data_IF_365766094367
#
_entry.id   IF_365766094367
#
_cell.length_a   1.000
_cell.length_b   1.000
_cell.length_c   1.000
_cell.angle_alpha   90.00
_cell.angle_beta   90.00
_cell.angle_gamma   90.00
#
_symmetry.space_group_name_H-M   'P 1'
#
loop_
_entity.id
_entity.type
_entity.pdbx_description
1 polymer ?
#
# COMPACT_ATOMS: atom_id res chain seq x y z
N UNK A 1 -13.52 0.19 1.20
CA UNK A 1 -14.67 1.58 1.29
C UNK A 1 -15.76 1.48 1.70
N UNK A 2 -16.56 2.16 2.63
CA UNK A 2 -17.91 2.42 2.37
C UNK A 2 -18.38 2.93 1.35
N UNK A 3 -19.93 3.16 1.80
CA UNK A 3 -20.84 3.75 0.49
C UNK A 3 -21.04 5.21 0.53
N UNK A 4 -20.69 6.13 1.51
CA UNK A 4 -20.34 7.03 1.72
C UNK A 4 -18.96 7.89 1.15
N UNK A 5 -17.95 6.50 1.21
CA UNK A 5 -16.66 7.42 0.71
C UNK A 5 -16.67 6.86 -1.30
N UNK A 6 -17.43 5.72 -1.73
CA UNK A 6 -17.39 6.00 -2.88
C UNK A 6 -18.48 7.03 -3.32
N UNK A 7 -19.74 7.26 -3.00
CA UNK A 7 -20.26 8.77 -3.28
C UNK A 7 -19.47 9.85 -3.21
N UNK A 8 -17.83 10.16 -2.57
CA UNK A 8 -16.90 11.20 -3.02
C UNK A 8 -16.39 11.21 -4.16
N UNK A 9 -15.73 9.52 -4.41
CA UNK A 9 -15.61 9.17 -5.67
C UNK A 9 -16.16 9.68 -6.38
N UNK A 10 -17.57 9.39 -6.68
CA UNK A 10 -18.18 9.62 -7.80
C UNK A 10 -18.60 10.99 -7.85
N UNK A 11 -18.92 11.57 -6.50
CA UNK A 11 -19.00 13.78 -6.74
C UNK A 11 -17.52 14.04 -7.47
N UNK A 12 -16.19 13.00 -6.87
CA UNK A 12 -14.82 14.08 -7.23
C UNK A 12 -14.70 14.00 -9.23
N UNK A 13 -14.92 12.84 -9.27
CA UNK A 13 -15.15 12.23 -10.74
C UNK A 13 -15.90 13.27 -11.74
N UNK A 14 -16.92 13.40 -10.94
CA UNK A 14 -18.12 14.49 -11.75
C UNK A 14 -17.84 15.66 -11.68
N UNK A 15 -16.94 16.01 -10.95
CA UNK A 15 -16.77 17.66 -10.59
C UNK A 15 -15.97 17.90 -11.35
N UNK A 16 -14.96 16.70 -11.83
CA UNK A 16 -13.70 16.65 -12.58
C UNK A 16 -13.97 16.32 -14.03
N UNK A 17 -15.44 16.28 -14.08
CA UNK A 17 -16.11 16.44 -15.66
C UNK A 17 -15.68 15.16 -16.58
N UNK A 18 -15.02 13.82 -15.77
CA UNK A 18 -14.74 12.35 -15.83
C UNK A 18 -15.81 11.66 -15.72
N UNK A 19 -17.18 11.40 -14.70
CA UNK A 19 -17.81 11.13 -15.08
C UNK A 19 -19.49 11.70 -15.27
N UNK A 20 -20.72 11.66 -16.02
CA UNK A 20 -21.45 11.77 -15.78
C UNK A 20 -22.63 10.65 -14.88
N UNK A 21 -22.52 11.46 -13.37
CA UNK A 21 -23.02 11.15 -12.31
C UNK A 21 -24.80 10.98 -12.68
N UNK A 22 -25.25 9.73 -12.59
CA UNK A 22 -26.89 9.93 -12.24
C UNK A 22 -27.37 8.80 -11.22
N UNK A 23 -28.59 9.30 -10.80
CA UNK A 23 -29.55 8.72 -9.97
C UNK A 23 -29.32 7.21 -9.38
N UNK A 24 -28.62 6.53 -8.10
CA UNK A 24 -28.45 5.16 -7.88
C UNK A 24 -27.01 4.88 -8.57
N UNK A 25 -26.43 5.80 -8.87
CA UNK A 25 -25.11 5.21 -9.54
C UNK A 25 -23.94 5.01 -8.30
N UNK A 26 -24.10 5.31 -7.09
CA UNK A 26 -23.23 5.13 -6.32
C UNK A 26 -23.44 3.97 -5.86
N UNK A 27 -24.51 3.25 -5.88
CA UNK A 27 -24.08 1.63 -5.01
C UNK A 27 -23.79 0.61 -6.21
N UNK A 28 -23.99 1.06 -7.74
CA UNK A 28 -23.30 0.46 -8.70
C UNK A 28 -21.37 0.82 -8.42
N UNK A 29 -21.03 1.85 -8.50
CA UNK A 29 -19.74 1.95 -8.03
C UNK A 29 -19.23 1.38 -6.58
N UNK A 30 -19.82 1.13 -5.56
CA UNK A 30 -19.89 0.53 -4.27
C UNK A 30 -19.59 -0.81 -4.53
N UNK A 31 -20.57 -1.53 -5.26
CA UNK A 31 -20.44 -3.05 -5.49
C UNK A 31 -19.50 -3.60 -6.36
N UNK A 32 -18.56 -2.56 -7.29
CA UNK A 32 -17.61 -2.63 -8.15
C UNK A 32 -16.18 -2.26 -7.97
N UNK A 33 -15.84 -1.36 -6.51
CA UNK A 33 -14.84 -0.60 -5.93
C UNK A 33 -14.57 -0.98 -4.68
N UNK A 34 -16.16 -1.19 -4.04
CA UNK A 34 -15.98 -0.78 -2.46
C UNK A 34 -15.18 -1.82 -1.79
N UNK A 35 -15.21 -3.41 -2.18
CA UNK A 35 -14.27 -3.97 -1.46
C UNK A 35 -12.99 -4.23 -2.11
N UNK A 36 -12.40 -3.66 -3.00
CA UNK A 36 -11.66 -4.14 -3.96
C UNK A 36 -10.42 -2.44 -3.60
N UNK A 37 -10.98 -1.50 -3.67
CA UNK A 37 -9.73 -0.53 -2.76
C UNK A 37 -9.94 0.08 -1.53
N UNK A 38 -8.71 0.39 -0.81
CA UNK A 38 -8.72 1.62 -0.15
C UNK A 38 -9.21 3.05 -0.73
N UNK A 39 -9.82 3.60 0.32
CA UNK A 39 -10.28 5.09 0.35
C UNK A 39 -9.20 5.92 -0.33
N UNK A 40 -8.27 6.00 0.44
CA UNK A 40 -7.27 6.74 -0.04
C UNK A 40 -6.53 6.59 -1.02
N UNK A 41 -6.50 5.35 -1.55
CA UNK A 41 -5.61 5.00 -3.33
C UNK A 41 -7.10 5.22 -4.22
N UNK A 42 -8.11 5.18 -4.20
CA UNK A 42 -8.98 6.12 -5.01
C UNK A 42 -9.37 7.19 -5.13
N UNK A 43 -9.25 8.20 -3.58
CA UNK A 43 -8.74 9.23 -4.10
C UNK A 43 -7.67 9.73 -4.94
N UNK A 44 -6.53 8.79 -4.38
CA UNK A 44 -5.34 9.12 -5.15
C UNK A 44 -5.56 8.99 -6.93
N UNK A 45 -5.79 8.06 -7.20
CA UNK A 45 -6.04 7.16 -8.74
C UNK A 45 -6.99 8.34 -9.46
N UNK A 46 -8.26 9.14 -8.64
CA UNK A 46 -8.64 10.32 -9.53
C UNK A 46 -7.85 11.28 -9.68
N UNK A 47 -7.16 11.62 -8.60
CA UNK A 47 -6.42 13.21 -8.41
C UNK A 47 -5.25 12.75 -9.85
N UNK A 48 -5.12 11.35 -9.77
CA UNK A 48 -3.72 10.69 -11.22
C UNK A 48 -4.88 11.12 -12.67
N UNK A 49 -5.82 10.53 -12.50
CA UNK A 49 -7.08 10.47 -13.69
C UNK A 49 -7.47 11.38 -14.42
N UNK A 50 -7.16 13.02 -13.31
CA UNK A 50 -8.05 14.46 -13.48
C UNK A 50 -6.58 14.98 -14.20
N UNK A 51 -5.10 14.30 -14.20
CA UNK A 51 -4.31 15.03 -14.41
C UNK A 51 -3.88 14.54 -15.92
N UNK A 52 -4.20 14.02 -15.88
CA UNK A 52 -4.03 12.94 -17.23
C UNK A 52 -4.56 13.48 -18.58
N UNK A 53 -3.56 13.88 -19.09
CA UNK A 53 -3.75 14.93 -20.74
C UNK A 53 -4.26 13.96 -22.14
N UNK A 54 -4.41 12.58 -21.78
CA UNK A 54 -4.74 12.00 -22.43
C UNK A 54 -6.64 11.59 -22.41
N UNK A 55 -7.02 12.11 -20.89
CA UNK A 55 -8.05 12.42 -20.78
C UNK A 55 -8.71 14.11 -20.93
N UNK A 56 -8.08 14.47 -20.72
CA UNK A 56 -8.52 16.02 -20.49
C UNK A 56 -8.14 16.46 -22.16
N UNK A 57 -8.50 15.47 -23.08
CA UNK A 57 -8.42 15.87 -24.74
C UNK A 57 -9.83 15.10 -25.05
N UNK A 58 -10.10 14.33 -24.28
CA UNK A 58 -11.81 13.87 -24.70
C UNK A 58 -12.47 14.38 -24.29
N UNK A 59 -12.95 15.65 -25.08
CA UNK A 59 -13.97 15.84 -25.56
C UNK A 59 -15.13 15.65 -26.53
N UNK A 60 -15.76 14.89 -25.77
CA UNK A 60 -16.87 13.82 -26.24
C UNK A 60 -16.77 12.18 -26.46
N UNK A 61 -15.65 11.74 -25.58
CA UNK A 61 -15.04 10.02 -25.95
C UNK A 61 -15.42 9.42 -24.90
N UNK A 62 -15.26 9.64 -23.76
CA UNK A 62 -15.46 7.94 -23.13
C UNK A 62 -15.20 8.60 -21.34
N UNK A 63 -16.38 8.56 -20.63
CA UNK A 63 -16.63 8.84 -19.16
C UNK A 63 -15.91 7.63 -18.53
N UNK A 64 -15.11 7.74 -17.53
CA UNK A 64 -14.72 7.03 -16.63
C UNK A 64 -15.59 6.23 -16.54
N UNK A 65 -15.16 4.62 -15.98
CA UNK A 65 -15.81 3.59 -15.28
C UNK A 65 -14.96 3.00 -13.89
N UNK A 66 -15.34 2.07 -13.39
CA UNK A 66 -15.25 2.08 -12.66
C UNK A 66 -14.12 1.14 -12.30
N UNK A 67 -13.58 0.64 -13.18
CA UNK A 67 -12.74 -0.62 -13.78
C UNK A 67 -11.28 0.39 -13.78
N UNK A 68 -11.67 1.93 -14.93
CA UNK A 68 -10.77 2.30 -14.63
C UNK A 68 -9.81 3.26 -13.15
N UNK A 69 -10.51 3.34 -12.85
CA UNK A 69 -10.32 3.40 -11.10
C UNK A 69 -9.15 2.92 -10.70
N UNK A 70 -9.81 1.47 -10.42
CA UNK A 70 -9.23 -0.58 -10.06
C UNK A 70 -7.63 0.11 -10.67
N UNK A 71 -7.65 0.37 -11.79
CA UNK A 71 -6.64 0.09 -13.04
C UNK A 71 -5.13 1.09 -12.77
N UNK A 72 -5.73 2.38 -12.14
CA UNK A 72 -5.34 3.35 -11.59
C UNK A 72 -4.45 2.89 -10.24
N UNK A 73 -5.34 2.63 -9.79
CA UNK A 73 -5.18 2.30 -8.08
C UNK A 73 -3.81 0.67 -8.00
N UNK A 74 -4.22 0.12 -8.94
CA UNK A 74 -3.07 -0.52 -9.60
C UNK A 74 -1.93 -0.42 -9.84
N UNK A 75 -1.72 0.71 -10.57
CA UNK A 75 -0.72 1.21 -10.95
C UNK A 75 -0.12 1.96 -9.91
N UNK A 76 -0.73 2.69 -8.61
CA UNK A 76 -0.12 3.31 -7.78
C UNK A 76 0.23 2.21 -6.63
N UNK A 77 0.06 0.98 -6.52
CA UNK A 77 0.29 0.14 -6.02
C UNK A 77 1.92 -0.70 -6.64
N UNK A 78 1.60 -0.89 -7.59
CA UNK A 78 2.89 -1.18 -8.19
C UNK A 78 4.21 -0.20 -8.33
N UNK A 79 3.95 0.91 -8.61
CA UNK A 79 4.74 2.25 -8.29
C UNK A 79 5.32 2.15 -6.66
N UNK A 80 4.41 1.64 -5.81
CA UNK A 80 4.72 1.47 -4.55
C UNK A 80 5.89 0.23 -3.87
N UNK A 81 5.51 -1.02 -5.01
CA UNK A 81 6.41 -2.24 -4.57
C UNK A 81 7.30 -1.95 -5.69
N UNK A 82 7.45 -1.25 -6.67
CA UNK A 82 9.11 -1.13 -7.44
C UNK A 82 9.99 -0.64 -7.20
N UNK A 83 11.14 -1.90 -7.03
CA UNK A 83 12.31 -1.51 -6.89
C UNK A 83 12.91 -1.68 -5.39
N UNK A 84 11.87 -2.21 -4.47
CA UNK A 84 11.72 -2.26 -3.30
C UNK A 84 12.38 -4.11 -2.75
N UNK A 85 13.30 -3.99 -2.37
CA UNK A 85 14.26 -5.98 -1.86
C UNK A 85 12.62 -5.87 -0.84
N UNK A 86 12.36 -7.47 -1.61
CA UNK A 86 11.72 -8.16 -0.39
C UNK A 86 12.29 -8.47 1.11
N UNK A 87 12.40 -7.91 2.15
CA UNK A 87 12.92 -9.16 3.11
C UNK A 87 12.90 -10.26 3.40
N UNK A 88 14.00 -11.25 3.75
CA UNK A 88 13.44 -12.55 4.07
C UNK A 88 12.47 -13.07 5.32
N UNK A 89 11.90 -13.74 5.51
CA UNK A 89 10.73 -13.95 6.43
C UNK A 89 11.45 -14.24 7.69
N UNK A 90 10.81 -14.05 8.82
CA UNK A 90 11.40 -13.88 10.13
C UNK A 90 11.67 -15.51 10.30
N UNK A 91 13.16 -15.23 10.89
CA UNK A 91 13.42 -16.66 11.23
C UNK A 91 12.76 -17.81 12.29
N UNK A 92 11.69 -17.40 12.70
CA UNK A 92 11.10 -18.62 13.21
C UNK A 92 10.03 -19.48 11.83
N UNK A 93 10.12 -18.83 10.68
CA UNK A 93 9.19 -19.17 9.70
C UNK A 93 10.55 -19.81 8.62
N UNK A 94 11.59 -20.20 9.17
CA UNK A 94 12.46 -20.10 8.43
C UNK A 94 12.79 -21.77 7.95
N UNK A 95 11.97 -22.69 8.77
CA UNK A 95 11.91 -24.06 8.09
C UNK A 95 10.78 -24.44 8.06
N UNK A 96 9.99 -23.65 7.18
CA UNK A 96 8.61 -23.67 6.85
C UNK A 96 8.53 -22.85 5.44
N UNK A 97 8.75 -23.11 4.27
CA UNK A 97 8.76 -22.14 2.77
C UNK A 97 7.68 -22.25 3.19
N UNK A 98 6.15 -22.63 2.75
CA UNK A 98 5.49 -21.86 2.84
C UNK A 98 4.91 -20.95 3.40
N UNK A 99 5.04 -21.00 4.73
CA UNK A 99 5.13 -19.99 5.69
C UNK A 99 5.94 -18.68 5.38
N UNK A 100 7.36 -18.95 4.68
CA UNK A 100 7.84 -17.78 4.06
C UNK A 100 7.84 -17.17 2.80
N UNK A 101 6.67 -18.25 2.21
CA UNK A 101 6.33 -17.86 0.76
C UNK A 101 4.90 -16.58 1.33
N UNK A 102 4.14 -16.97 1.77
CA UNK A 102 3.17 -16.72 2.44
C UNK A 102 3.25 -15.04 3.21
N UNK A 103 4.28 -15.23 3.68
CA UNK A 103 5.02 -13.50 4.43
C UNK A 103 5.45 -13.19 3.15
N UNK A 104 6.30 -13.27 2.21
CA UNK A 104 6.36 -12.29 1.20
C UNK A 104 5.36 -11.94 0.34
N UNK A 105 4.35 -12.65 -0.03
CA UNK A 105 3.23 -12.07 -0.31
C UNK A 105 2.27 -11.20 0.24
N UNK A 106 2.16 -11.50 2.06
CA UNK A 106 1.29 -10.40 2.48
C UNK A 106 2.47 -9.15 2.44
N UNK A 107 4.26 -9.02 2.88
CA UNK A 107 4.54 -7.88 3.04
C UNK A 107 4.72 -7.27 0.89
N UNK A 108 4.16 -7.80 0.04
CA UNK A 108 4.25 -7.03 -0.91
C UNK A 108 2.50 -6.41 -1.21
N UNK A 109 2.01 -7.21 -0.62
CA UNK A 109 0.40 -6.71 -0.47
C UNK A 109 0.50 -5.32 0.36
N UNK A 110 0.79 -5.67 1.57
CA UNK A 110 0.61 -4.26 2.76
C UNK A 110 1.70 -2.96 2.20
N UNK A 111 3.00 -3.41 1.77
CA UNK A 111 3.51 -2.49 0.89
C UNK A 111 2.95 -1.51 -0.01
N UNK A 112 2.36 -2.80 -0.91
CA UNK A 112 1.59 -1.93 -1.75
C UNK A 112 0.24 -0.99 -1.26
N UNK A 113 -0.24 -0.90 -0.16
CA UNK A 113 -1.30 -0.50 0.67
C UNK A 113 -1.29 0.83 1.48
N UNK A 114 0.52 0.69 1.62
CA UNK A 114 0.91 1.84 2.86
C UNK A 114 2.53 2.40 1.98
N UNK A 115 2.42 1.82 1.00
CA UNK A 115 4.17 2.33 0.40
C UNK A 115 5.75 2.68 1.87
N UNK A 116 4.92 2.04 2.97
CA UNK A 116 6.10 2.03 4.04
C UNK A 116 6.55 0.41 4.19
N UNK A 117 7.87 0.03 3.99
CA UNK A 117 8.46 -0.96 4.00
C UNK A 117 8.29 -1.38 5.46
N UNK A 118 8.21 -0.55 6.92
CA UNK A 118 8.53 -1.19 7.66
C UNK A 118 7.23 -1.29 8.99
N UNK A 119 5.85 -0.73 8.08
CA UNK A 119 4.85 -0.87 7.85
C UNK A 119 4.38 -2.27 7.36
N UNK A 120 4.94 -2.67 6.42
CA UNK A 120 4.62 -3.78 5.47
C UNK A 120 5.17 -4.97 6.08
N UNK A 121 6.42 -5.01 6.65
CA UNK A 121 7.61 -6.02 7.98
C UNK A 121 6.28 -6.56 8.58
N UNK A 122 5.73 -5.12 9.41
CA UNK A 122 5.23 -5.76 10.70
C UNK A 122 3.63 -5.76 10.29
N UNK A 123 3.14 -5.80 9.55
CA UNK A 123 1.66 -6.26 8.99
C UNK A 123 1.75 -7.62 8.56
N UNK A 124 2.73 -7.96 7.90
CA UNK A 124 2.77 -9.71 7.52
C UNK A 124 3.39 -10.33 8.40
N UNK A 125 4.21 -9.75 9.03
CA UNK A 125 4.37 -10.56 10.80
C UNK A 125 3.01 -11.28 11.58
N UNK A 126 1.92 -9.57 11.16
CA UNK A 126 0.87 -10.21 11.95
C UNK A 126 -0.15 -11.15 11.58
N UNK A 127 -0.04 -10.97 10.14
CA UNK A 127 -1.30 -11.92 9.38
C UNK A 127 -0.62 -13.49 9.33
N UNK A 128 0.14 -13.67 9.51
CA UNK A 128 1.31 -14.95 10.35
C UNK A 128 1.10 -15.30 11.68
N UNK A 129 0.59 -14.31 12.38
CA UNK A 129 0.64 -14.89 14.25
C UNK A 129 2.33 -14.54 14.32
N UNK A 130 3.31 -13.89 13.77
CA UNK A 130 4.48 -13.94 14.23
C UNK A 130 5.55 -12.56 14.41
N UNK A 131 6.10 -12.08 15.28
CA UNK A 131 7.16 -10.86 15.46
C UNK A 131 8.34 -11.03 15.26
N UNK A 132 8.70 -10.10 14.36
CA UNK A 132 10.01 -9.94 14.06
C UNK A 132 10.92 -9.42 15.53
N UNK A 133 11.75 -9.94 15.86
CA UNK A 133 12.79 -9.20 17.10
C UNK A 133 12.72 -7.63 16.61
N UNK A 134 12.36 -6.32 17.41
CA UNK A 134 13.14 -5.36 17.06
C UNK A 134 14.68 -5.78 16.54
N UNK A 135 14.42 -4.64 15.80
CA UNK A 135 15.97 -4.81 14.91
C UNK A 135 16.85 -4.05 16.24
N UNK A 136 17.99 -4.81 17.25
CA UNK A 136 18.81 -4.24 18.06
C UNK A 136 19.47 -2.61 17.48
N UNK A 137 19.02 -1.55 17.07
CA UNK A 137 19.57 -0.67 16.92
C UNK A 137 21.09 -0.83 16.78
N UNK A 138 21.76 -0.38 15.74
CA UNK A 138 23.36 -0.35 15.78
C UNK A 138 23.68 -0.07 16.83
N UNK A 139 24.85 -0.37 17.75
CA UNK A 139 24.91 -0.61 19.13
C UNK A 139 25.45 1.03 19.45
N UNK A 140 25.42 1.89 20.47
CA UNK A 140 25.64 3.18 20.53
C UNK A 140 26.86 2.90 20.30
N UNK A 141 27.79 3.41 19.43
CA UNK A 141 29.18 3.69 19.32
C UNK A 141 29.70 3.99 20.47
N UNK A 142 29.50 4.95 21.11
CA UNK A 142 29.61 5.17 22.20
C UNK A 142 29.81 4.13 23.49
N UNK A 143 28.81 3.69 23.53
CA UNK A 143 28.50 2.44 24.72
C UNK A 143 29.55 1.29 24.23
N UNK A 144 29.73 0.90 23.13
CA UNK A 144 30.96 0.31 22.55
C UNK A 144 32.31 0.49 23.15
N UNK A 145 32.23 1.69 23.04
CA UNK A 145 34.28 2.53 23.22
C UNK A 145 33.89 1.97 24.81
N UNK A 146 32.96 2.41 25.56
CA UNK A 146 32.97 2.16 27.05
C UNK A 146 33.10 0.83 26.93
N UNK A 147 32.32 -0.26 26.96
CA UNK A 147 32.59 -1.55 27.41
C UNK A 147 34.09 -2.03 26.87
N UNK A 148 34.38 -1.38 25.93
CA UNK A 148 35.56 -1.75 25.46
C UNK A 148 36.85 -1.18 26.59
N UNK A 149 36.78 -0.42 26.63
CA UNK A 149 37.57 0.65 27.90
C UNK A 149 37.32 -0.13 29.33
N UNK A 150 36.55 -0.85 29.52
CA UNK A 150 36.02 -1.64 30.82
C UNK A 150 37.06 -3.05 30.62
N UNK A 151 37.06 -3.48 29.88
CA UNK A 151 37.77 -4.76 29.33
C UNK A 151 39.43 -4.58 29.38
N UNK A 152 39.89 -3.52 28.68
CA UNK A 152 41.10 -3.26 28.54
C UNK A 152 42.05 -2.91 30.10
N UNK A 153 40.69 -2.61 30.98
CA UNK A 153 41.49 -2.03 32.53
C UNK A 153 41.26 -3.29 32.86
N UNK A 154 41.06 -4.91 33.01
CA UNK A 154 40.98 -5.64 33.80
C UNK A 154 41.73 -6.74 33.44
N UNK A 155 42.74 -6.34 32.90
CA UNK A 155 44.20 -7.38 31.75
C UNK A 155 45.07 -5.96 32.36
#
# INVERSE_FOLDING_TARGET
>A
MNEEQTANVVAYLNRAGLLYAMTGQVGVWHDAIGDRCRYEDAVEACRNLSRDPALAGRRGGSFLIPGDVLAEVKRIRARRTAGHEVPGPPEVLSDDPAAGLRFQREYIRALGDSGDPESADAEACRALGVQRPAALGAPDPQRVRALLSEVGRNV
#
